data_IF_450472901671
#
_entry.id   IF_450472901671
#
_cell.length_a   1.000
_cell.length_b   1.000
_cell.length_c   1.000
_cell.angle_alpha   90.00
_cell.angle_beta   90.00
_cell.angle_gamma   90.00
#
_symmetry.space_group_name_H-M   'P 1'
#
loop_
_entity.id
_entity.type
_entity.pdbx_description
1 polymer ?
#
# COMPACT_ATOMS: atom_id res chain seq x y z
N UNK A 1 6.99 55.75 9.18
CA UNK A 1 6.99 55.24 8.16
C UNK A 1 7.58 54.02 7.16
N UNK A 2 9.21 54.16 7.34
CA UNK A 2 10.09 52.93 6.41
C UNK A 2 10.52 51.86 7.94
N UNK A 3 10.61 51.84 8.56
CA UNK A 3 10.71 51.60 10.15
C UNK A 3 9.25 50.07 9.88
N UNK A 4 8.22 50.63 10.07
CA UNK A 4 6.77 50.67 10.16
C UNK A 4 5.93 49.61 9.27
N UNK A 5 6.84 49.93 7.52
CA UNK A 5 6.11 49.34 6.56
C UNK A 5 7.40 47.83 6.15
N UNK A 6 8.38 47.94 7.05
CA UNK A 6 9.73 46.85 7.20
C UNK A 6 9.09 45.76 8.19
N UNK A 7 8.75 46.62 9.60
CA UNK A 7 7.66 45.58 10.16
C UNK A 7 6.56 44.81 9.92
N UNK A 8 5.51 45.71 8.94
CA UNK A 8 4.50 45.26 8.11
C UNK A 8 4.78 43.84 7.23
N UNK A 9 5.86 44.01 6.68
CA UNK A 9 6.17 43.75 5.00
C UNK A 9 6.74 41.95 6.11
N UNK A 10 7.92 42.12 7.56
CA UNK A 10 8.02 40.82 7.78
C UNK A 10 7.04 40.17 8.51
N UNK A 11 5.83 40.75 9.04
CA UNK A 11 4.54 40.31 9.38
C UNK A 11 3.86 39.17 9.13
N UNK A 12 3.69 39.81 7.73
CA UNK A 12 2.85 39.44 6.62
C UNK A 12 3.66 37.73 5.79
N UNK A 13 5.27 38.38 5.65
CA UNK A 13 5.84 36.99 5.75
C UNK A 13 5.84 36.17 6.78
N UNK A 14 5.90 36.36 7.72
CA UNK A 14 5.87 35.51 9.21
C UNK A 14 4.28 34.56 9.37
N UNK A 15 3.27 35.46 8.92
CA UNK A 15 2.03 35.05 8.47
C UNK A 15 1.86 34.15 7.67
N UNK A 16 2.29 34.72 6.23
CA UNK A 16 2.39 33.76 5.31
C UNK A 16 3.26 32.29 5.43
N UNK A 17 4.42 32.47 6.14
CA UNK A 17 4.96 30.89 6.48
C UNK A 17 4.08 30.14 7.20
N UNK A 18 3.40 30.30 8.65
CA UNK A 18 3.07 29.54 9.53
C UNK A 18 1.00 29.30 9.31
N UNK A 19 0.75 30.04 7.57
CA UNK A 19 0.11 29.39 7.20
C UNK A 19 0.04 28.31 5.78
N UNK A 20 1.56 28.29 5.09
CA UNK A 20 1.86 27.03 4.40
C UNK A 20 2.28 26.47 5.38
N UNK A 21 3.05 26.28 6.29
CA UNK A 21 3.01 25.18 7.97
C UNK A 21 1.70 24.09 8.18
N UNK A 22 0.84 25.22 8.43
CA UNK A 22 -0.26 24.60 8.61
C UNK A 22 -0.92 23.73 7.67
N UNK A 23 -0.78 24.51 6.39
CA UNK A 23 -1.83 23.61 5.39
C UNK A 23 -0.94 22.33 5.30
N UNK A 24 0.72 22.63 5.51
CA UNK A 24 1.72 21.18 5.14
C UNK A 24 1.10 19.97 5.85
N UNK A 25 0.95 20.44 7.50
CA UNK A 25 0.50 19.82 8.77
C UNK A 25 -0.89 19.01 8.08
N UNK A 26 -1.61 19.33 7.75
CA UNK A 26 -3.30 19.47 7.77
C UNK A 26 -3.24 18.43 6.10
N UNK A 27 -2.52 18.51 5.19
CA UNK A 27 -2.84 17.60 4.17
C UNK A 27 -1.70 16.34 4.75
N UNK A 28 -0.52 16.24 5.32
CA UNK A 28 0.08 14.86 6.07
C UNK A 28 -0.69 14.27 6.95
N UNK A 29 -1.87 15.33 7.80
CA UNK A 29 -2.68 14.19 8.81
C UNK A 29 -3.85 13.74 7.22
N UNK A 30 -4.38 13.95 6.60
CA UNK A 30 -5.11 13.66 5.66
C UNK A 30 -4.34 12.26 5.02
N UNK A 31 -3.22 12.36 4.57
CA UNK A 31 -2.24 11.24 4.32
C UNK A 31 -2.34 9.79 5.29
N UNK A 32 -2.07 10.53 6.54
CA UNK A 32 -2.36 9.61 7.63
C UNK A 32 -3.43 8.69 7.21
N UNK A 33 -5.06 10.19 7.44
CA UNK A 33 -6.49 9.04 7.67
C UNK A 33 -6.11 8.55 6.41
N UNK A 34 -6.08 8.87 5.24
CA UNK A 34 -5.93 7.52 4.18
C UNK A 34 -5.22 6.19 4.22
N UNK A 35 -4.09 6.43 4.81
CA UNK A 35 -3.48 5.27 5.01
C UNK A 35 -3.69 4.04 6.22
N UNK A 36 -4.31 5.05 7.20
CA UNK A 36 -5.31 4.07 8.22
C UNK A 36 -6.74 3.57 6.97
N UNK A 37 -7.12 3.66 6.47
CA UNK A 37 -8.04 3.57 5.52
C UNK A 37 -7.48 2.71 4.20
N UNK A 38 -6.52 2.40 3.79
CA UNK A 38 -5.95 2.09 2.97
C UNK A 38 -5.20 0.23 3.78
N UNK A 39 -4.84 0.70 5.28
CA UNK A 39 -4.44 -0.12 5.56
C UNK A 39 -6.20 -1.46 6.28
N UNK A 40 -7.13 -0.84 6.17
CA UNK A 40 -8.31 -1.69 6.33
C UNK A 40 -8.45 -2.51 4.93
N UNK A 41 -8.60 -1.47 4.23
CA UNK A 41 -8.40 -2.11 2.58
C UNK A 41 -7.64 -3.66 2.24
N UNK A 42 -6.39 -3.06 3.07
CA UNK A 42 -5.42 -4.08 2.69
C UNK A 42 -5.96 -5.61 3.54
N UNK A 43 -6.61 -5.36 4.78
CA UNK A 43 -7.26 -6.50 5.38
C UNK A 43 -8.29 -6.91 4.57
N UNK A 44 -9.02 -6.53 3.92
CA UNK A 44 -10.46 -6.48 3.15
C UNK A 44 -9.93 -7.34 2.10
N UNK A 45 -8.43 -7.40 1.49
CA UNK A 45 -8.18 -7.85 -0.07
C UNK A 45 -7.41 -9.26 1.07
N UNK A 46 -7.12 -9.58 1.93
CA UNK A 46 -6.77 -10.83 2.28
C UNK A 46 -7.41 -11.62 3.19
N UNK A 47 -8.45 -11.00 4.06
CA UNK A 47 -9.68 -11.78 4.43
C UNK A 47 -11.19 -11.18 3.49
N UNK A 48 -11.56 -11.38 2.44
CA UNK A 48 -13.11 -10.75 1.41
C UNK A 48 -14.01 -11.39 2.42
N UNK A 49 -14.86 -10.13 2.29
CA UNK A 49 -16.29 -10.51 2.56
C UNK A 49 -16.78 -11.93 1.81
N UNK A 50 -17.52 -12.52 1.84
CA UNK A 50 -18.34 -13.76 1.23
C UNK A 50 -19.06 -13.28 0.17
N UNK A 51 -19.18 -14.87 -0.96
CA UNK A 51 -19.69 -13.99 -2.29
C UNK A 51 -19.51 -13.17 -3.35
N UNK A 52 -20.64 -12.86 -4.17
CA UNK A 52 -20.50 -11.88 -4.96
C UNK A 52 -20.26 -10.52 -4.79
N UNK A 53 -20.82 -10.33 -3.79
CA UNK A 53 -21.17 -8.85 -2.94
C UNK A 53 -19.32 -8.39 -2.20
N UNK A 54 -18.68 -9.64 -1.75
CA UNK A 54 -17.68 -9.40 -1.71
C UNK A 54 -16.28 -9.12 -2.49
N UNK A 55 -16.45 -10.01 -3.30
CA UNK A 55 -15.56 -9.68 -4.85
C UNK A 55 -15.85 -8.57 -5.38
N UNK A 56 -16.58 -8.22 -5.93
CA UNK A 56 -16.47 -7.00 -6.51
C UNK A 56 -16.37 -5.79 -5.34
N UNK A 57 -16.60 -5.96 -3.54
CA UNK A 57 -16.04 -4.89 -2.60
C UNK A 57 -14.34 -5.52 -3.02
N UNK A 58 -13.74 -6.29 -3.21
CA UNK A 58 -12.36 -6.62 -3.07
C UNK A 58 -11.88 -6.01 -4.56
N UNK A 59 -12.64 -5.85 -5.55
CA UNK A 59 -12.24 -4.75 -6.73
C UNK A 59 -12.04 -3.51 -6.19
N UNK A 60 -12.75 -2.74 -5.40
CA UNK A 60 -12.25 -1.34 -5.00
C UNK A 60 -11.17 -1.44 -3.95
N UNK A 61 -11.07 -2.49 -3.21
CA UNK A 61 -10.73 -2.23 -2.24
C UNK A 61 -8.96 -2.53 -2.52
N UNK A 62 -8.55 -2.83 -4.22
CA UNK A 62 -7.41 -3.53 -4.96
C UNK A 62 -7.01 -1.51 -4.75
N UNK A 63 -7.26 -0.97 -4.78
CA UNK A 63 -6.63 0.99 -4.49
C UNK A 63 -5.52 1.14 -3.61
N UNK A 64 -5.60 0.46 -2.40
CA UNK A 64 -4.87 0.48 -1.34
C UNK A 64 -3.36 0.34 -1.84
N UNK A 65 -2.81 -0.54 -2.42
CA UNK A 65 -1.10 -0.79 -2.87
C UNK A 65 -0.99 -0.09 -3.83
N UNK A 66 -1.58 0.60 -4.62
CA UNK A 66 -1.23 1.86 -5.45
C UNK A 66 -1.25 2.96 -4.75
N UNK A 67 -2.40 3.40 -3.42
CA UNK A 67 -1.96 4.39 -2.96
C UNK A 67 -0.80 5.05 -2.00
N UNK A 68 -0.37 3.59 -1.60
CA UNK A 68 0.82 3.76 -0.68
C UNK A 68 2.15 3.91 -1.26
N UNK A 69 2.18 3.41 -2.54
CA UNK A 69 3.68 3.85 -3.43
C UNK A 69 2.99 4.88 -3.97
N UNK A 70 2.01 5.74 -3.95
CA UNK A 70 2.19 7.01 -4.80
C UNK A 70 2.13 8.04 -3.43
N UNK A 71 2.19 7.48 -2.24
CA UNK A 71 2.06 8.28 -0.94
C UNK A 71 3.77 8.44 -0.77
N UNK A 72 4.08 7.49 -0.87
CA UNK A 72 5.87 7.34 -0.62
C UNK A 72 6.45 7.82 -2.09
N UNK A 73 6.33 7.85 -2.89
CA UNK A 73 6.78 9.11 -4.15
C UNK A 73 6.57 10.48 -3.84
N UNK A 74 5.41 10.54 -3.46
CA UNK A 74 4.83 11.81 -2.68
C UNK A 74 5.94 12.84 -2.06
N UNK A 75 6.07 12.06 -1.11
CA UNK A 75 7.29 12.55 -0.12
C UNK A 75 8.46 12.11 -0.58
N UNK A 76 8.73 11.55 -1.33
CA UNK A 76 10.19 11.35 -1.70
C UNK A 76 11.42 12.66 -1.83
N UNK A 77 10.53 13.65 -2.58
CA UNK A 77 11.45 14.89 -2.82
C UNK A 77 11.90 15.40 -1.76
N UNK A 78 11.11 15.45 -0.80
CA UNK A 78 11.16 15.80 0.98
C UNK A 78 12.21 15.32 1.76
N UNK A 79 12.26 13.68 1.37
CA UNK A 79 13.64 12.84 1.95
C UNK A 79 14.65 13.15 1.33
N UNK A 80 14.56 13.47 -0.12
CA UNK A 80 15.94 14.21 -0.36
C UNK A 80 16.24 15.19 -0.31
N UNK A 81 15.45 16.27 0.04
CA UNK A 81 15.60 17.46 0.43
C UNK A 81 16.37 17.28 1.94
N UNK A 82 16.18 16.46 2.76
CA UNK A 82 16.83 15.97 4.03
C UNK A 82 18.02 15.51 3.93
N UNK A 83 18.24 14.88 2.92
CA UNK A 83 19.36 13.81 2.83
C UNK A 83 19.18 12.37 3.64
N UNK A 84 18.24 11.72 3.90
CA UNK A 84 17.17 10.79 4.06
C UNK A 84 17.17 9.43 3.26
N UNK A 85 17.52 9.56 2.20
CA UNK A 85 17.38 8.25 1.55
C UNK A 85 17.62 6.76 1.67
N UNK A 86 18.91 7.33 2.08
CA UNK A 86 19.49 5.98 2.78
C UNK A 86 18.88 5.69 3.96
N UNK A 87 18.58 6.79 4.89
CA UNK A 87 18.42 6.06 6.19
C UNK A 87 16.95 5.21 5.64
N UNK A 88 16.08 5.83 4.71
CA UNK A 88 14.87 5.31 4.27
C UNK A 88 14.75 4.13 3.85
N UNK A 89 16.28 3.72 3.17
CA UNK A 89 16.04 2.55 2.35
C UNK A 89 16.62 1.38 3.82
N UNK A 90 17.45 2.38 4.74
CA UNK A 90 17.90 0.83 5.31
C UNK A 90 16.52 0.36 6.56
N UNK A 91 15.95 1.36 6.85
CA UNK A 91 14.56 1.18 7.36
C UNK A 91 14.06 0.54 7.23
N UNK A 92 13.54 0.14 5.87
CA UNK A 92 12.53 -0.16 5.21
C UNK A 92 12.98 -1.53 4.48
N UNK A 93 14.88 -2.02 4.51
CA UNK A 93 15.33 -3.09 4.60
C UNK A 93 15.62 -4.00 6.05
N UNK A 94 15.18 -3.13 7.39
CA UNK A 94 15.25 -3.91 8.46
C UNK A 94 14.02 -4.15 8.83
N UNK A 95 12.87 -3.94 8.21
CA UNK A 95 11.50 -4.22 8.29
C UNK A 95 11.01 -5.13 7.30
N UNK A 96 11.59 -5.27 5.79
CA UNK A 96 12.10 -6.43 5.19
C UNK A 96 12.47 -8.09 6.11
N UNK A 97 13.25 -7.38 6.81
CA UNK A 97 13.87 -8.69 7.40
C UNK A 97 13.54 -9.25 8.78
N UNK A 98 13.01 -8.10 9.61
CA UNK A 98 11.68 -7.72 10.79
C UNK A 98 10.43 -9.22 10.84
N UNK A 99 9.85 -8.70 9.49
CA UNK A 99 8.66 -9.46 9.01
C UNK A 99 8.79 -10.40 8.38
N UNK A 100 10.02 -10.84 7.68
CA UNK A 100 10.41 -12.25 7.02
C UNK A 100 10.26 -13.09 8.30
N UNK A 101 11.41 -12.28 9.10
CA UNK A 101 11.77 -13.40 10.44
C UNK A 101 10.29 -13.84 11.41
N UNK A 102 9.62 -12.49 11.77
CA UNK A 102 8.45 -13.07 12.08
C UNK A 102 7.62 -14.25 11.67
N UNK A 103 7.48 -14.33 10.08
CA UNK A 103 6.79 -15.33 9.18
C UNK A 103 7.57 -16.14 9.26
N UNK A 104 9.17 -16.76 9.77
CA UNK A 104 9.69 -17.85 9.14
C UNK A 104 9.23 -18.73 11.08
N UNK A 105 9.13 -18.08 11.85
CA UNK A 105 9.08 -18.12 13.27
C UNK A 105 7.44 -18.55 13.53
N UNK A 106 7.10 -17.92 12.81
CA UNK A 106 5.07 -18.44 12.69
C UNK A 106 4.92 -19.31 12.14
N UNK A 107 5.47 -19.99 10.52
CA UNK A 107 5.08 -21.26 9.91
C UNK A 107 6.09 -21.76 10.43
N UNK A 108 6.91 -21.61 11.20
CA UNK A 108 7.45 -23.03 12.04
C UNK A 108 6.66 -23.45 13.00
N UNK A 109 6.10 -23.02 13.61
CA UNK A 109 5.35 -22.88 14.94
C UNK A 109 4.24 -23.66 14.36
N UNK A 110 3.45 -23.45 13.47
CA UNK A 110 2.35 -23.63 12.59
C UNK A 110 2.79 -25.04 12.15
N UNK A 111 3.91 -25.58 11.68
CA UNK A 111 4.16 -26.77 11.03
C UNK A 111 4.32 -27.67 12.32
N UNK A 112 4.56 -27.13 13.62
CA UNK A 112 5.02 -28.01 14.43
C UNK A 112 3.55 -28.41 14.94
N UNK A 113 2.55 -27.51 15.14
CA UNK A 113 1.76 -27.43 15.74
C UNK A 113 0.54 -28.44 14.70
N UNK A 114 0.61 -28.91 13.43
CA UNK A 114 0.01 -29.16 12.61
C UNK A 114 0.85 -30.77 12.56
N UNK A 115 1.86 -31.18 13.27
CA UNK A 115 2.70 -32.42 12.41
C UNK A 115 3.48 -32.67 11.57
N UNK A 116 3.64 -31.21 10.91
CA UNK A 116 4.15 -31.00 9.38
C UNK A 116 5.15 -31.76 9.80
N UNK A 117 5.96 -31.57 8.81
CA UNK A 117 8.05 -32.08 8.46
C UNK A 117 8.19 -30.61 8.32
N UNK A 118 9.01 -30.19 9.59
CA UNK A 118 9.94 -28.69 9.61
C UNK A 118 10.74 -28.66 8.22
N UNK A 119 11.73 -29.82 7.95
CA UNK A 119 12.43 -29.78 7.39
C UNK A 119 12.28 -29.67 6.11
N UNK A 120 10.65 -30.54 5.27
CA UNK A 120 10.50 -30.36 4.08
C UNK A 120 9.97 -28.67 4.20
N UNK A 121 9.52 -27.61 4.95
CA UNK A 121 9.00 -26.55 5.25
C UNK A 121 10.80 -26.23 4.47
N UNK A 122 11.43 -26.24 5.60
CA UNK A 122 12.55 -25.58 5.46
C UNK A 122 13.20 -25.44 4.08
N UNK A 123 13.53 -26.74 3.13
CA UNK A 123 13.77 -27.04 2.19
C UNK A 123 12.53 -26.53 0.75
N UNK A 124 11.37 -26.44 1.23
CA UNK A 124 10.48 -25.53 -0.02
C UNK A 124 10.65 -23.88 -0.10
N UNK A 125 11.36 -23.41 1.19
CA UNK A 125 11.73 -22.05 1.30
C UNK A 125 12.78 -21.78 0.09
N UNK A 126 13.59 -22.45 0.77
CA UNK A 126 14.97 -22.58 -0.08
C UNK A 126 15.25 -22.97 -1.10
N UNK A 127 14.53 -23.07 -2.23
CA UNK A 127 14.22 -23.44 -3.60
C UNK A 127 15.35 -22.25 -4.40
N UNK A 128 16.14 -23.05 -5.57
CA UNK A 128 16.57 -22.03 -6.48
C UNK A 128 15.35 -20.76 -7.34
N UNK A 129 14.40 -22.05 -7.55
CA UNK A 129 13.12 -20.92 -8.32
C UNK A 129 12.67 -19.92 -7.32
N UNK A 130 12.46 -19.94 -6.00
CA UNK A 130 12.33 -19.03 -5.18
C UNK A 130 12.97 -18.14 -4.55
N UNK A 131 14.62 -18.31 -4.69
CA UNK A 131 15.54 -17.19 -4.37
C UNK A 131 15.51 -16.42 -5.31
N UNK A 132 15.38 -17.01 -7.07
CA UNK A 132 15.02 -16.13 -7.79
C UNK A 132 13.49 -14.96 -7.95
N UNK A 133 12.44 -15.72 -7.85
CA UNK A 133 11.53 -14.81 -7.45
C UNK A 133 11.59 -14.13 -6.46
N UNK A 134 12.41 -14.53 -5.06
CA UNK A 134 12.66 -13.02 -4.56
C UNK A 134 13.45 -12.12 -4.82
N UNK A 135 14.93 -12.21 -5.71
CA UNK A 135 15.60 -11.24 -5.96
C UNK A 135 15.58 -10.58 -7.25
N UNK A 136 14.86 -11.66 -8.61
CA UNK A 136 14.41 -10.59 -9.57
C UNK A 136 13.09 -9.82 -9.31
N UNK A 137 11.74 -10.23 -8.85
CA UNK A 137 10.81 -10.00 -8.85
C UNK A 137 9.92 -10.05 -6.99
N UNK A 138 10.84 -9.82 -6.31
CA UNK A 138 10.08 -9.76 -5.06
C UNK A 138 9.33 -9.83 -4.18
N UNK A 139 8.85 -11.52 -4.85
CA UNK A 139 7.66 -12.31 -3.89
C UNK A 139 8.77 -13.23 -2.82
N UNK A 140 8.18 -12.71 -1.88
CA UNK A 140 8.50 -13.23 -0.60
C UNK A 140 8.32 -14.92 -0.22
N UNK A 141 9.62 -15.19 -0.14
CA UNK A 141 9.06 -17.04 -0.37
C UNK A 141 8.67 -17.39 1.50
N UNK A 142 8.36 -16.47 2.30
CA UNK A 142 7.87 -17.14 3.40
C UNK A 142 6.49 -16.67 4.04
N UNK A 143 6.09 -15.43 3.15
CA UNK A 143 4.60 -14.88 3.15
C UNK A 143 4.64 -14.48 1.89
N UNK A 144 3.46 -14.03 0.99
CA UNK A 144 3.26 -13.63 -0.39
C UNK A 144 3.18 -12.13 0.13
N UNK A 145 2.19 -11.91 0.72
CA UNK A 145 1.94 -10.67 1.31
C UNK A 145 3.12 -9.78 0.90
N UNK A 146 4.14 -10.20 1.56
CA UNK A 146 5.06 -9.31 1.83
C UNK A 146 5.63 -8.90 1.04
N UNK A 147 5.17 -8.94 -0.66
CA UNK A 147 5.83 -8.95 -1.81
C UNK A 147 6.12 -7.06 -1.69
N UNK A 148 4.97 -6.38 -1.33
CA UNK A 148 4.80 -4.99 -0.96
C UNK A 148 6.46 -4.33 -0.67
N UNK A 149 6.75 -5.14 0.67
CA UNK A 149 7.68 -4.39 1.37
C UNK A 149 9.10 -4.58 0.36
N UNK A 150 9.17 -5.69 -0.25
CA UNK A 150 10.10 -6.17 -1.17
C UNK A 150 10.41 -5.02 -2.49
N UNK A 151 9.34 -4.92 -2.93
CA UNK A 151 9.00 -4.00 -4.18
C UNK A 151 9.51 -2.40 -3.87
N UNK A 152 8.50 -1.97 -2.09
CA UNK A 152 9.16 -0.35 -2.19
C UNK A 152 10.78 -0.36 -1.96
N UNK A 153 11.15 -1.16 -1.25
CA UNK A 153 12.88 -1.35 -0.95
C UNK A 153 13.33 -0.90 -2.43
N UNK A 154 13.08 -1.91 -3.46
CA UNK A 154 13.20 -2.19 -4.59
C UNK A 154 13.39 -0.66 -5.29
N UNK A 155 12.21 -0.27 -5.45
CA UNK A 155 12.31 1.30 -6.10
C UNK A 155 12.90 2.28 -5.56
N UNK A 156 12.94 2.40 -4.11
CA UNK A 156 13.63 3.48 -4.07
C UNK A 156 15.26 3.20 -4.13
N UNK A 157 15.78 1.94 -3.84
CA UNK A 157 17.06 1.93 -4.43
C UNK A 157 17.70 2.49 -6.04
N UNK A 158 16.43 1.77 -6.93
CA UNK A 158 16.14 2.16 -8.23
C UNK A 158 16.51 3.51 -8.96
N UNK A 159 15.32 4.46 -8.07
CA UNK A 159 14.83 5.86 -7.78
C UNK A 159 16.81 6.22 -7.09
N UNK A 160 16.73 6.17 -6.22
CA UNK A 160 18.95 6.39 -5.56
C UNK A 160 19.53 6.69 -6.47
N UNK A 161 19.30 5.54 -7.25
CA UNK A 161 20.41 5.24 -8.26
C UNK A 161 20.09 6.19 -9.83
N UNK A 162 18.85 6.40 -10.15
CA UNK A 162 18.40 7.08 -11.50
C UNK A 162 18.72 8.53 -10.73
N UNK A 163 18.62 8.77 -10.04
CA UNK A 163 18.64 10.66 -9.52
C UNK A 163 19.98 10.55 -9.61
N UNK A 164 21.24 10.02 -9.62
CA UNK A 164 22.72 10.54 -9.36
C UNK A 164 22.76 10.51 -10.88
N UNK A 165 22.77 9.81 -12.17
CA UNK A 165 22.87 10.77 -12.98
C UNK A 165 21.90 12.01 -13.70
N UNK A 166 20.65 11.93 -12.66
CA UNK A 166 19.68 12.84 -12.78
C UNK A 166 18.73 12.95 -14.46
N UNK A 167 18.93 11.23 -13.88
CA UNK A 167 17.85 10.67 -15.85
C UNK A 167 16.09 10.46 -15.00
N UNK A 168 16.21 10.82 -13.52
CA UNK A 168 14.43 10.77 -13.16
C UNK A 168 13.45 10.67 -14.36
N UNK A 169 13.50 11.57 -15.19
CA UNK A 169 12.72 11.61 -16.63
C UNK A 169 12.06 10.18 -17.19
N UNK A 170 13.13 9.58 -17.26
CA UNK A 170 13.27 8.61 -17.70
C UNK A 170 12.49 7.40 -17.34
N UNK A 171 11.99 7.42 -15.48
CA UNK A 171 11.09 6.28 -14.96
C UNK A 171 9.58 6.90 -15.53
N UNK A 172 9.50 8.75 -15.61
CA UNK A 172 8.43 8.99 -16.04
C UNK A 172 7.67 9.08 -17.56
N UNK A 173 8.56 8.61 -18.25
CA UNK A 173 8.50 8.07 -19.53
C UNK A 173 8.06 6.53 -19.59
N UNK A 174 8.66 5.64 -18.89
CA UNK A 174 8.51 4.34 -18.79
C UNK A 174 7.12 4.41 -17.89
N UNK A 175 6.59 4.93 -17.37
CA UNK A 175 5.19 4.54 -16.11
C UNK A 175 4.23 4.64 -17.30
N UNK A 176 3.46 4.88 -18.06
CA UNK A 176 2.79 4.67 -19.23
C UNK A 176 2.86 3.53 -19.57
N UNK A 177 4.11 2.74 -19.88
CA UNK A 177 4.29 1.45 -21.20
C UNK A 177 4.66 0.55 -19.59
N UNK A 178 4.72 0.67 -18.70
CA UNK A 178 4.56 -0.13 -17.35
C UNK A 178 3.38 -0.38 -16.91
N UNK A 179 2.08 0.64 -16.37
CA UNK A 179 1.08 0.33 -16.92
C UNK A 179 0.37 -0.61 -17.45
N UNK A 180 0.50 -0.30 -18.72
CA UNK A 180 -0.15 -1.17 -19.98
C UNK A 180 0.68 -2.34 -19.58
N UNK A 181 2.01 -2.15 -19.48
CA UNK A 181 2.37 -4.44 -19.61
C UNK A 181 1.66 -4.88 -18.15
N UNK A 182 1.53 -4.39 -17.15
CA UNK A 182 0.92 -4.46 -15.78
C UNK A 182 -0.70 -5.39 -16.30
N UNK A 183 -1.54 -4.07 -17.12
CA UNK A 183 -2.47 -4.74 -17.74
C UNK A 183 -2.35 -5.88 -18.80
N UNK A 184 -1.89 -5.61 -19.36
CA UNK A 184 -1.92 -6.50 -20.67
C UNK A 184 -1.78 -7.74 -20.32
N UNK A 185 -0.36 -7.86 -19.67
CA UNK A 185 0.19 -9.56 -19.39
C UNK A 185 -0.47 -9.75 -18.20
N UNK A 186 -1.31 -8.57 -17.05
CA UNK A 186 -1.73 -9.27 -16.16
C UNK A 186 -3.37 -9.86 -16.19
N UNK A 187 -4.36 -8.41 -15.60
CA UNK A 187 -5.87 -8.85 -15.78
C UNK A 187 -6.44 -9.04 -17.13
N UNK A 188 -5.90 -8.37 -18.14
CA UNK A 188 -6.39 -8.39 -19.50
C UNK A 188 -5.87 -9.56 -20.12
N UNK A 189 -5.07 -10.03 -19.62
CA UNK A 189 -4.08 -11.15 -20.44
C UNK A 189 -4.68 -12.51 -21.21
N UNK A 190 -5.75 -12.55 -20.79
CA UNK A 190 -7.15 -13.82 -21.19
C UNK A 190 -7.70 -12.92 -22.61
N UNK A 191 -7.97 -11.70 -22.48
CA UNK A 191 -8.82 -10.92 -23.28
C UNK A 191 -7.95 -11.02 -24.70
N UNK A 192 -6.50 -10.39 -24.36
CA UNK A 192 -5.62 -10.06 -25.19
C UNK A 192 -4.60 -11.29 -26.06
N UNK A 193 -4.26 -12.27 -24.99
CA UNK A 193 -3.66 -13.13 -25.38
C UNK A 193 -3.81 -14.98 -25.55
N UNK A 194 -5.12 -14.61 -24.96
CA UNK A 194 -6.00 -15.85 -24.92
C UNK A 194 -5.24 -17.04 -23.69
N UNK A 195 -4.29 -16.07 -22.85
CA UNK A 195 -3.87 -17.06 -21.94
C UNK A 195 -3.35 -16.36 -20.60
N UNK A 196 -3.70 -16.63 -19.50
CA UNK A 196 -2.95 -16.60 -18.18
C UNK A 196 -1.58 -16.61 -17.92
N UNK A 197 -1.19 -15.48 -17.66
CA UNK A 197 0.55 -15.54 -17.26
C UNK A 197 0.63 -15.29 -15.25
N UNK A 198 1.60 -15.93 -14.84
CA UNK A 198 1.77 -15.99 -13.69
C UNK A 198 2.00 -14.63 -12.81
N UNK A 199 1.09 -14.37 -12.03
CA UNK A 199 0.93 -12.70 -11.78
C UNK A 199 2.18 -12.34 -11.52
N UNK A 200 2.89 -13.05 -10.75
CA UNK A 200 4.34 -12.54 -10.27
C UNK A 200 5.02 -11.36 -11.52
N UNK A 201 4.84 -12.01 -12.80
CA UNK A 201 5.70 -11.40 -13.82
C UNK A 201 5.41 -9.92 -13.62
N UNK A 202 3.68 -9.47 -13.04
CA UNK A 202 3.83 -8.05 -13.05
C UNK A 202 3.60 -7.31 -11.77
N UNK A 203 3.42 -7.99 -11.03
CA UNK A 203 2.96 -7.66 -9.60
C UNK A 203 4.25 -7.60 -8.92
N UNK A 204 5.12 -6.70 -9.19
CA UNK A 204 6.45 -6.15 -8.65
C UNK A 204 7.07 -4.76 -8.83
N UNK A 205 7.89 -4.83 -8.32
CA UNK A 205 8.42 -3.38 -8.10
C UNK A 205 8.67 -2.28 -9.66
N UNK A 206 8.81 -3.53 -10.75
CA UNK A 206 8.82 -2.83 -12.16
C UNK A 206 7.45 -2.05 -12.39
N UNK A 207 6.47 -3.39 -12.42
CA UNK A 207 5.19 -3.06 -13.35
C UNK A 207 3.68 -2.27 -12.49
N UNK A 208 4.33 -2.35 -10.79
CA UNK A 208 3.63 -1.45 -9.87
C UNK A 208 3.87 -0.40 -9.32
N UNK A 209 5.72 -0.82 -8.69
CA UNK A 209 6.31 0.17 -7.77
C UNK A 209 6.79 1.16 -8.20
N UNK A 210 7.58 1.06 -9.37
CA UNK A 210 7.80 2.34 -10.03
C UNK A 210 6.65 3.10 -10.62
N UNK A 211 5.43 2.56 -11.57
CA UNK A 211 4.62 3.42 -12.10
C UNK A 211 3.79 4.34 -10.65
N UNK A 212 3.17 3.61 -9.69
CA UNK A 212 2.75 4.61 -8.94
C UNK A 212 3.27 5.54 -7.91
N UNK A 213 4.80 4.90 -7.98
CA UNK A 213 5.76 6.12 -6.77
C UNK A 213 5.92 7.15 -7.78
N UNK A 214 5.98 7.10 -9.26
CA UNK A 214 6.09 7.92 -9.98
C UNK A 214 5.08 8.92 -10.34
N UNK A 215 3.84 8.40 -10.51
CA UNK A 215 2.63 8.79 -10.22
C UNK A 215 2.64 9.91 -9.18
N UNK A 216 3.02 9.52 -8.05
CA UNK A 216 3.08 9.99 -6.07
C UNK A 216 4.01 11.39 -6.46
N UNK A 217 5.15 10.88 -6.99
CA UNK A 217 6.32 11.87 -7.07
C UNK A 217 5.71 13.66 -7.78
N UNK A 218 5.49 12.74 -9.40
CA UNK A 218 4.66 13.65 -10.61
C UNK A 218 3.76 14.68 -9.89
N UNK A 219 2.61 13.98 -8.72
CA UNK A 219 1.72 14.83 -8.46
C UNK A 219 2.26 16.15 -7.49
N UNK A 220 3.31 15.73 -7.13
CA UNK A 220 3.96 16.71 -6.12
C UNK A 220 5.16 17.72 -6.71
N UNK A 221 5.97 17.05 -7.73
CA UNK A 221 6.40 18.18 -8.63
C UNK A 221 5.73 19.08 -9.44
N UNK A 222 4.66 18.44 -10.26
CA UNK A 222 4.33 19.32 -11.09
C UNK A 222 2.76 20.11 -9.96
N UNK A 223 2.81 20.23 -8.77
CA UNK A 223 1.56 20.39 -8.32
C UNK A 223 0.38 20.00 -8.74
N UNK A 224 -0.06 18.78 -8.82
CA UNK A 224 -1.24 18.62 -9.31
C UNK A 224 -2.64 18.80 -8.51
N UNK A 225 -2.20 18.53 -7.73
CA UNK A 225 -3.16 18.96 -6.61
C UNK A 225 -3.95 20.29 -6.54
N UNK A 226 -3.30 21.28 -6.78
CA UNK A 226 -3.56 22.19 -7.15
C UNK A 226 -4.50 22.78 -7.93
N UNK A 227 -4.69 22.07 -9.46
CA UNK A 227 -5.16 22.01 -10.40
C UNK A 227 -6.45 21.80 -10.71
N UNK A 228 -6.59 20.62 -9.20
CA UNK A 228 -7.83 19.67 -9.60
C UNK A 228 -9.01 20.30 -8.87
N UNK A 229 -10.27 20.39 -9.11
CA UNK A 229 -11.23 20.96 -8.34
C UNK A 229 -11.56 19.87 -7.55
N UNK A 230 -12.27 19.75 -6.13
CA UNK A 230 -12.70 18.83 -5.16
C UNK A 230 -13.95 18.00 -6.04
N UNK A 231 -14.68 18.43 -6.52
CA UNK A 231 -16.27 18.24 -7.00
C UNK A 231 -16.23 17.40 -8.18
N UNK A 232 -14.89 17.82 -8.91
CA UNK A 232 -14.60 17.26 -10.19
C UNK A 232 -13.95 15.71 -9.90
N UNK A 233 -13.16 15.74 -8.24
CA UNK A 233 -12.23 14.44 -7.96
C UNK A 233 -13.75 13.68 -7.43
N UNK A 234 -14.56 13.99 -6.38
CA UNK A 234 -15.80 13.03 -6.44
C UNK A 234 -16.79 12.82 -7.37
N UNK A 235 -16.87 13.24 -8.18
CA UNK A 235 -17.35 12.67 -9.66
C UNK A 235 -16.63 11.69 -9.97
N UNK A 236 -15.30 11.73 -10.04
CA UNK A 236 -14.35 10.92 -10.91
C UNK A 236 -14.24 9.93 -9.98
N UNK A 237 -14.40 9.61 -9.06
CA UNK A 237 -14.32 9.16 -7.77
C UNK A 237 -15.51 7.78 -7.99
N UNK A 238 -16.81 8.75 -8.09
CA UNK A 238 -17.72 7.61 -8.44
C UNK A 238 -17.74 7.14 -9.54
N UNK A 239 -17.02 7.96 -10.74
CA UNK A 239 -17.17 6.98 -12.41
C UNK A 239 -16.57 6.42 -12.57
N UNK A 240 -15.08 6.14 -12.06
CA UNK A 240 -13.81 5.12 -11.49
C UNK A 240 -14.46 4.09 -10.77
N UNK A 241 -15.31 4.44 -9.92
CA UNK A 241 -15.90 3.06 -8.99
C UNK A 241 -16.76 2.36 -9.60
N UNK A 242 -17.41 2.93 -10.33
CA UNK A 242 -18.61 2.33 -11.51
C UNK A 242 -18.07 1.58 -12.44
N UNK A 243 -16.56 2.20 -13.19
CA UNK A 243 -15.79 1.49 -14.06
C UNK A 243 -15.29 0.16 -14.10
N UNK A 244 -14.81 0.26 -12.81
CA UNK A 244 -14.28 -0.55 -12.07
C UNK A 244 -15.29 -1.74 -11.52
N UNK A 245 -16.48 -1.87 -11.33
CA UNK A 245 -17.37 -2.57 -11.25
C UNK A 245 -17.96 -3.01 -12.51
N UNK A 246 -18.03 -2.00 -13.02
CA UNK A 246 -18.27 -2.59 -14.84
C UNK A 246 -17.15 -3.10 -15.59
N UNK A 247 -16.15 -3.14 -15.11
CA UNK A 247 -14.81 -3.92 -16.08
C UNK A 247 -14.85 -5.10 -15.58
N UNK A 248 -15.20 -5.60 -13.96
CA UNK A 248 -15.42 -6.90 -13.53
C UNK A 248 -16.17 -7.36 -14.19
N UNK A 249 -17.45 -7.66 -14.15
CA UNK A 249 -18.83 -7.35 -14.70
C UNK A 249 -18.40 -8.19 -15.64
N UNK A 250 -18.15 -6.99 -16.83
CA UNK A 250 -17.56 -7.83 -18.23
C UNK A 250 -16.67 -8.70 -18.44
N UNK A 251 -15.84 -8.70 -17.86
CA UNK A 251 -14.48 -9.68 -17.85
C UNK A 251 -14.90 -11.08 -16.93
N UNK A 252 -15.81 -11.30 -15.88
CA UNK A 252 -16.74 -12.41 -15.70
C UNK A 252 -17.28 -12.89 -16.24
N UNK A 253 -18.54 -12.13 -16.88
CA UNK A 253 -19.66 -12.45 -17.73
C UNK A 253 -19.06 -13.32 -19.06
N UNK A 254 -18.37 -12.50 -19.32
CA UNK A 254 -17.10 -13.39 -20.42
C UNK A 254 -16.19 -14.31 -20.24
N UNK A 255 -15.88 -14.73 -19.05
CA UNK A 255 -15.01 -15.62 -18.55
C UNK A 255 -13.62 -15.67 -19.26
N UNK A 256 -13.30 -14.04 -18.71
CA UNK A 256 -11.73 -13.68 -19.55
C UNK A 256 -11.59 -13.01 -17.90
N UNK A 257 -11.88 -13.42 -16.91
CA UNK A 257 -11.19 -12.05 -15.91
C UNK A 257 -9.68 -13.39 -15.09
N UNK A 258 -8.85 -12.22 -15.47
CA UNK A 258 -7.65 -13.65 -15.18
C UNK A 258 -7.12 -13.20 -13.23
N UNK A 259 -6.80 -13.62 -12.99
CA UNK A 259 -5.97 -13.71 -10.93
C UNK A 259 -5.79 -12.34 -11.01
N UNK A 260 -5.03 -11.41 -11.81
CA UNK A 260 -4.11 -10.53 -11.24
C UNK A 260 -4.97 -9.34 -10.55
N UNK A 261 -4.59 -8.43 -10.34
CA UNK A 261 -5.33 -7.85 -8.90
C UNK A 261 -6.17 -6.15 -9.58
N UNK A 262 -5.51 -5.88 -10.72
CA UNK A 262 -5.78 -4.87 -11.30
C UNK A 262 -6.92 -4.10 -12.53
N UNK A 263 -7.83 -3.39 -12.36
CA UNK A 263 -8.21 -3.33 -13.80
C UNK A 263 -8.00 -1.67 -14.09
N UNK A 264 -8.16 -1.26 -15.61
CA UNK A 264 -7.64 0.03 -16.31
C UNK A 264 -8.34 1.09 -14.65
N UNK A 265 -9.21 0.74 -14.95
CA UNK A 265 -10.12 2.12 -14.06
C UNK A 265 -8.94 1.89 -12.37
N UNK A 266 -8.82 0.87 -11.36
CA UNK A 266 -8.07 0.21 -10.35
C UNK A 266 -7.18 1.99 -10.41
N UNK A 267 -6.14 2.22 -11.51
CA UNK A 267 -5.03 2.97 -11.46
C UNK A 267 -5.45 4.60 -10.98
N UNK A 268 -6.60 5.36 -12.07
CA UNK A 268 -7.50 6.60 -12.03
C UNK A 268 -8.37 6.54 -10.90
N UNK A 269 -8.94 5.27 -10.21
CA UNK A 269 -9.41 5.95 -8.96
C UNK A 269 -8.61 5.95 -7.84
N UNK A 270 -7.67 5.47 -8.01
CA UNK A 270 -6.41 5.58 -6.59
C UNK A 270 -5.97 6.84 -6.96
N UNK A 271 -5.52 7.45 -7.91
CA UNK A 271 -4.93 8.63 -8.31
C UNK A 271 -6.27 9.71 -7.47
N UNK A 272 -7.29 9.46 -8.14
CA UNK A 272 -8.38 10.77 -7.58
C UNK A 272 -8.45 10.22 -6.20
N UNK A 273 -8.76 9.03 -5.51
CA UNK A 273 -8.72 9.00 -4.19
C UNK A 273 -7.48 9.64 -3.29
N UNK A 274 -6.09 9.13 -4.30
CA UNK A 274 -5.50 10.01 -3.02
C UNK A 274 -5.05 11.53 -3.29
N UNK A 275 -5.51 12.18 -4.35
CA UNK A 275 -5.38 13.62 -4.93
C UNK A 275 -6.57 14.51 -3.88
N UNK A 276 -7.74 13.62 -4.07
CA UNK A 276 -8.45 14.41 -3.11
C UNK A 276 -8.46 14.35 -1.71
N UNK A 277 -7.64 13.28 -0.83
CA UNK A 277 -6.89 12.87 0.25
C UNK A 277 -6.35 14.77 0.79
N UNK A 278 -5.28 15.10 -0.41
CA UNK A 278 -4.71 15.81 -0.05
C UNK A 278 -5.24 17.17 -0.40
N UNK A 279 -6.95 17.67 -0.57
CA UNK A 279 -7.52 18.29 -0.75
C UNK A 279 -8.37 18.54 0.41
N UNK A 280 -9.01 17.40 1.07
CA UNK A 280 -9.88 17.10 1.75
C UNK A 280 -9.39 18.15 3.50
N UNK A 281 -10.14 18.35 3.56
CA UNK A 281 -10.71 18.98 5.38
C UNK A 281 -10.81 18.06 6.21
N UNK A 282 -10.65 16.95 6.20
CA UNK A 282 -10.58 15.69 7.03
C UNK A 282 -10.15 15.76 8.58
N UNK A 283 -10.30 15.61 9.33
CA UNK A 283 -10.36 15.76 10.95
C UNK A 283 -10.32 14.70 11.93
N UNK A 284 -9.96 14.12 11.88
CA UNK A 284 -9.76 12.97 12.90
C UNK A 284 -8.63 12.25 13.32
N UNK A 285 -8.30 12.60 14.45
CA UNK A 285 -6.99 12.29 15.36
C UNK A 285 -6.93 10.69 15.60
N UNK A 286 -7.69 10.25 15.64
CA UNK A 286 -7.70 8.81 16.07
C UNK A 286 -7.32 7.86 14.73
N UNK A 287 -7.83 8.24 12.92
CA UNK A 287 -7.46 8.15 11.84
C UNK A 287 -6.12 8.09 11.62
N UNK A 288 -5.79 9.49 11.86
CA UNK A 288 -4.23 10.04 11.84
C UNK A 288 -3.44 9.46 12.52
N UNK A 289 -4.06 9.03 13.89
CA UNK A 289 -2.87 8.30 15.01
C UNK A 289 -2.64 6.66 13.92
N UNK A 290 -3.46 5.99 14.10
CA UNK A 290 -3.42 4.72 12.61
C UNK A 290 -3.04 4.70 11.67
N UNK A 291 -3.10 5.22 11.08
CA UNK A 291 -2.18 5.74 9.48
C UNK A 291 -0.54 6.07 9.68
N UNK A 292 -0.94 6.61 10.71
CA UNK A 292 0.50 7.22 11.11
C UNK A 292 1.51 5.92 11.79
N UNK A 293 0.94 5.74 13.06
CA UNK A 293 1.89 4.69 13.74
C UNK A 293 1.82 3.15 13.50
N UNK A 294 0.47 2.54 13.04
CA UNK A 294 -0.12 1.41 12.84
C UNK A 294 0.04 0.73 11.96
N UNK A 295 -0.47 1.70 10.92
CA UNK A 295 -0.56 1.35 9.40
C UNK A 295 0.66 -0.11 8.86
N UNK A 296 1.71 0.72 8.83
CA UNK A 296 2.84 -0.77 8.70
C UNK A 296 2.94 -1.64 9.36
N UNK A 297 3.21 -1.78 10.11
CA UNK A 297 3.00 -3.22 11.26
C UNK A 297 1.01 -3.83 11.11
N UNK A 298 0.26 -3.00 11.08
CA UNK A 298 -1.03 -3.54 10.50
C UNK A 298 -0.33 -4.81 9.55
N UNK A 299 0.02 -3.85 8.30
CA UNK A 299 0.07 -4.93 6.75
C UNK A 299 1.14 -5.89 7.30
N UNK A 300 1.81 -5.62 8.15
CA UNK A 300 2.76 -6.57 8.51
C UNK A 300 1.80 -7.76 9.37
N UNK A 301 1.77 -7.99 10.31
CA UNK A 301 1.11 -8.20 11.35
C UNK A 301 -0.59 -9.70 11.15
N UNK A 302 -1.19 -8.98 10.03
CA UNK A 302 -2.67 -9.53 9.82
C UNK A 302 -2.85 -10.89 9.99
N UNK A 303 -2.17 -11.25 8.45
CA UNK A 303 -2.34 -12.53 8.34
C UNK A 303 -2.11 -13.53 9.62
N UNK A 304 -0.98 -13.14 9.91
CA UNK A 304 -1.02 -14.23 11.84
C UNK A 304 -2.62 -13.93 12.00
N UNK A 305 -3.08 -13.12 12.29
CA UNK A 305 -4.61 -13.22 13.30
C UNK A 305 -5.51 -13.76 12.09
N UNK A 306 -5.56 -13.68 11.08
CA UNK A 306 -6.10 -14.15 9.94
C UNK A 306 -6.61 -15.95 10.04
N UNK A 307 -4.74 -16.16 11.03
CA UNK A 307 -5.03 -17.40 10.97
C UNK A 307 -4.89 -17.91 11.95
N UNK A 308 -4.81 -17.61 13.25
CA UNK A 308 -5.82 -17.79 14.63
C UNK A 308 -7.30 -17.90 14.28
N UNK A 309 -7.38 -16.77 13.65
CA UNK A 309 -8.89 -16.69 13.78
C UNK A 309 -9.68 -17.68 12.97
N UNK A 310 -9.01 -18.05 11.68
CA UNK A 310 -9.53 -19.26 11.27
C UNK A 310 -9.58 -20.46 11.73
N UNK A 311 -8.51 -20.83 12.70
CA UNK A 311 -8.88 -21.85 13.26
C UNK A 311 -9.27 -22.03 14.63
N UNK A 312 -9.38 -20.82 15.35
CA UNK A 312 -10.14 -21.06 16.59
C UNK A 312 -11.93 -20.87 16.35
N UNK A 313 -11.58 -20.28 15.17
CA UNK A 313 -13.49 -20.23 14.58
C UNK A 313 -14.05 -21.37 13.99
N UNK A 314 -12.84 -21.89 13.49
CA UNK A 314 -12.66 -23.44 13.02
C UNK A 314 -13.29 -24.67 14.01
N UNK A 315 -12.51 -24.82 15.08
CA UNK A 315 -12.77 -25.51 16.09
C UNK A 315 -14.49 -25.06 17.08
N UNK A 316 -14.80 -23.67 16.74
CA UNK A 316 -16.17 -23.23 17.91
C UNK A 316 -17.05 -23.73 16.71
N UNK A 317 -17.43 -24.22 15.35
CA UNK A 317 -18.28 -24.17 14.73
C UNK A 317 -18.74 -23.46 13.96
N UNK A 318 -17.89 -21.83 14.12
CA UNK A 318 -19.04 -20.64 13.83
C UNK A 318 -18.21 -19.94 12.76
N UNK A 319 -17.68 -20.85 11.96
CA UNK A 319 -16.70 -20.00 10.65
C UNK A 319 -17.61 -19.37 9.72
N UNK A 320 -18.81 -20.00 9.75
CA UNK A 320 -19.93 -19.49 8.78
C UNK A 320 -19.75 -18.01 9.03
N UNK A 321 -20.67 -17.29 10.14
CA UNK A 321 -20.26 -16.16 10.56
C UNK A 321 -19.56 -15.05 10.40
N UNK A 322 -18.13 -16.08 11.41
CA UNK A 322 -16.60 -15.27 11.08
C UNK A 322 -16.68 -14.59 9.98
N UNK A 323 -17.01 -15.48 8.74
CA UNK A 323 -16.51 -15.28 7.52
C UNK A 323 -17.37 -14.11 6.97
N UNK A 324 -18.44 -13.56 7.76
CA UNK A 324 -19.32 -12.55 7.08
C UNK A 324 -18.36 -11.08 7.68
N UNK A 325 -17.60 -11.10 8.81
CA UNK A 325 -16.97 -10.00 9.44
C UNK A 325 -15.76 -10.20 9.79
N UNK A 326 -15.17 -11.23 9.32
CA UNK A 326 -13.41 -11.47 9.77
C UNK A 326 -12.99 -10.37 9.44
N UNK A 327 -13.19 -9.70 8.06
CA UNK A 327 -12.17 -8.31 7.70
C UNK A 327 -12.35 -7.70 8.55
N UNK A 328 -13.31 -6.68 9.51
CA UNK A 328 -13.35 -6.39 10.59
C UNK A 328 -12.61 -6.62 12.08
N UNK A 329 -13.09 -7.66 12.09
CA UNK A 329 -12.17 -8.83 13.41
C UNK A 329 -11.15 -8.59 13.61
N UNK A 330 -10.41 -8.98 12.27
CA UNK A 330 -8.95 -8.97 11.64
C UNK A 330 -8.55 -7.67 12.14
N UNK A 331 -8.73 -6.70 11.56
CA UNK A 331 -8.28 -5.56 11.32
C UNK A 331 -8.41 -5.02 12.97
N UNK A 332 -9.73 -5.00 13.85
CA UNK A 332 -9.51 -4.76 15.12
C UNK A 332 -8.54 -5.32 16.22
N UNK A 333 -8.81 -6.46 16.05
CA UNK A 333 -7.43 -7.05 16.98
C UNK A 333 -6.37 -6.77 16.48
N UNK A 334 -6.01 -7.02 15.38
CA UNK A 334 -4.27 -6.86 15.12
C UNK A 334 -4.39 -5.18 15.49
N UNK A 335 -4.94 -3.87 15.26
CA UNK A 335 -5.10 -2.64 16.15
C UNK A 335 -4.97 -2.75 17.39
N UNK A 336 -5.58 -3.11 18.06
CA UNK A 336 -5.79 -3.67 19.61
C UNK A 336 -4.59 -3.80 19.80
N UNK A 337 -3.81 -5.17 19.32
CA UNK A 337 -2.79 -5.56 19.94
C UNK A 337 -1.74 -5.03 19.47
N UNK A 338 -1.27 -4.14 18.37
CA UNK A 338 -0.63 -3.21 18.22
C UNK A 338 -0.28 -2.20 19.30
N UNK A 339 -1.60 -1.30 19.50
CA UNK A 339 -1.50 -0.44 20.23
C UNK A 339 -1.00 -1.01 22.10
N UNK A 340 -1.54 -2.34 22.28
CA UNK A 340 -1.03 -3.20 23.68
C UNK A 340 0.15 -3.25 23.73
N UNK A 341 0.91 -3.15 22.46
CA UNK A 341 2.63 -3.63 22.31
C UNK A 341 3.03 -2.37 22.09
N UNK A 342 2.82 -0.97 21.85
CA UNK A 342 3.45 0.03 22.04
C UNK A 342 3.62 0.70 23.45
N UNK A 343 2.20 0.34 24.35
CA UNK A 343 1.55 0.73 25.58
C UNK A 343 3.12 -0.02 26.18
N UNK A 344 3.42 -1.49 26.48
CA UNK A 344 3.67 -2.19 26.94
C UNK A 344 5.32 -1.91 26.55
N UNK A 345 5.81 -1.73 25.20
CA UNK A 345 7.43 -0.94 25.63
C UNK A 345 7.31 0.32 25.52
N UNK A 346 6.37 1.19 25.86
CA UNK A 346 7.08 2.46 26.41
C UNK A 346 6.76 2.49 28.18
N UNK A 347 6.11 1.47 28.67
CA UNK A 347 6.15 1.40 29.92
C UNK A 347 7.58 0.30 30.49
N UNK A 348 8.45 -0.50 29.75
CA UNK A 348 9.40 -1.36 29.90
C UNK A 348 10.63 0.12 29.44
N UNK A 349 10.67 1.03 28.45
CA UNK A 349 11.39 1.82 28.43
C UNK A 349 11.53 2.97 29.34
N UNK A 350 10.55 3.45 29.76
CA UNK A 350 10.18 4.08 31.48
C UNK A 350 10.65 3.85 32.72
N UNK A 351 11.41 2.44 32.60
CA UNK A 351 11.83 1.66 33.65
C UNK A 351 13.34 1.28 33.19
#
# INVERSE_FOLDING_TARGET
>A
MRAEQSRAEQSRAEQSRAEQSRAEQSRADNIDILKALCAFLIVCIHVPFPGKVGAYFTTLTRVAVPVFFMITGYFYSDTVARHKEKHQIKKIGGLIIEANMIFFIWNIALNVLRGENIVAYIRSIFTGKNIIEFLALNESPLAGHLWYLGAILYVLVIVLLVDKPNCRKLLYYLTPVLLIADLAFGKYSLLIFHQEFPYILVRNFLCVGIPYFCIGNLIREKRCSEKWNRKILQVLIVVFTITSLAERFVLVSAGLNATRDHYLSTTSLAICLFVYALKSNWNNKELTVIGRKYSTWLYIIHPIFITVFSIVTGKLGIKSIYRCIAPIVVYCATLVFLIILQKVKMAIKSK
#
